data_IF_710544960706
#
_entry.id   IF_710544960706
#
_cell.length_a   1.000
_cell.length_b   1.000
_cell.length_c   1.000
_cell.angle_alpha   90.00
_cell.angle_beta   90.00
_cell.angle_gamma   90.00
#
_symmetry.space_group_name_H-M   'P 1'
#
loop_
_entity.id
_entity.type
_entity.pdbx_description
1 polymer ?
#
# COMPACT_ATOMS: atom_id res chain seq x y z
N UNK A 1 16.02 4.34 -11.78
CA UNK A 1 14.64 4.41 -12.18
C UNK A 1 14.07 3.55 -13.19
N UNK A 2 12.63 3.19 -12.69
CA UNK A 2 12.26 2.45 -13.95
C UNK A 2 11.54 0.62 -13.43
N UNK A 3 10.95 0.31 -14.05
CA UNK A 3 9.99 -1.21 -13.93
C UNK A 3 11.33 -2.42 -14.44
N UNK A 4 11.21 -2.96 -13.35
CA UNK A 4 12.25 -4.74 -13.52
C UNK A 4 11.42 -5.64 -13.11
N UNK A 5 11.56 -6.61 -14.26
CA UNK A 5 11.30 -7.83 -14.27
C UNK A 5 11.97 -8.91 -13.46
N UNK A 6 11.42 -9.53 -12.72
CA UNK A 6 12.03 -10.59 -11.90
C UNK A 6 11.58 -11.50 -11.81
N UNK A 7 12.33 -12.74 -12.55
CA UNK A 7 12.21 -13.98 -12.39
C UNK A 7 12.65 -14.94 -11.48
N UNK A 8 12.12 -15.76 -10.65
CA UNK A 8 12.50 -16.71 -9.72
C UNK A 8 11.65 -17.81 -9.95
N UNK A 9 12.98 -19.00 -9.73
CA UNK A 9 12.87 -19.85 -9.84
C UNK A 9 12.71 -20.72 -8.17
N UNK A 10 12.13 -21.17 -7.81
CA UNK A 10 12.01 -21.65 -6.17
C UNK A 10 11.54 -23.06 -5.85
N UNK A 11 12.43 -23.94 -4.62
CA UNK A 11 12.72 -25.04 -4.74
C UNK A 11 13.82 -25.41 -4.52
N UNK A 12 13.97 -26.83 -4.13
CA UNK A 12 15.15 -27.59 -3.64
C UNK A 12 15.57 -28.99 -4.24
N UNK A 13 16.39 -29.51 -5.21
CA UNK A 13 16.96 -31.03 -5.10
C UNK A 13 16.85 -31.58 -3.76
N UNK A 14 17.30 -30.98 -3.44
CA UNK A 14 17.25 -31.36 -1.81
C UNK A 14 16.48 -31.62 -0.23
N UNK A 15 15.54 -30.64 -0.82
CA UNK A 15 14.46 -30.43 0.56
C UNK A 15 13.09 -29.97 0.36
N UNK A 16 12.45 -30.20 0.47
CA UNK A 16 10.88 -28.97 0.29
C UNK A 16 10.96 -28.05 0.82
N UNK A 17 10.76 -26.92 0.26
CA UNK A 17 10.71 -25.59 0.37
C UNK A 17 9.03 -25.15 0.81
N UNK A 18 9.54 -23.82 1.89
CA UNK A 18 8.15 -22.87 2.16
C UNK A 18 8.96 -21.64 1.87
N UNK A 19 8.45 -20.94 0.53
CA UNK A 19 8.88 -19.23 0.14
C UNK A 19 8.24 -18.39 -0.07
N UNK A 20 8.10 -17.20 1.36
CA UNK A 20 7.63 -16.11 0.73
C UNK A 20 8.50 -14.63 -0.20
N UNK A 21 8.29 -14.03 -1.39
CA UNK A 21 8.91 -13.33 -1.36
C UNK A 21 8.74 -11.74 -1.76
N UNK A 22 9.60 -10.88 -1.21
CA UNK A 22 9.09 -9.25 -1.29
C UNK A 22 10.36 -9.03 -1.93
N UNK A 23 9.63 -7.21 -2.02
CA UNK A 23 10.97 -6.75 -2.75
C UNK A 23 10.88 -5.63 -2.11
N UNK A 24 11.87 -4.56 -1.99
CA UNK A 24 12.02 -3.33 -1.60
C UNK A 24 11.74 -3.05 0.09
N UNK A 25 11.12 -2.34 0.28
CA UNK A 25 10.24 -1.85 1.58
C UNK A 25 9.47 -2.88 2.00
N UNK A 26 9.58 -4.35 1.88
CA UNK A 26 9.07 -5.23 2.30
C UNK A 26 7.42 -5.37 1.15
N UNK A 27 7.44 -4.91 0.28
CA UNK A 27 6.34 -5.18 -0.77
C UNK A 27 6.09 -6.90 -1.10
N UNK A 28 5.08 -6.88 -0.70
CA UNK A 28 4.83 -8.81 -0.85
C UNK A 28 4.80 -8.88 -2.38
N UNK A 29 5.21 -9.40 -3.26
CA UNK A 29 5.14 -9.92 -3.87
C UNK A 29 4.94 -11.23 -4.64
N UNK A 30 4.92 -12.34 -3.59
CA UNK A 30 4.74 -13.52 -3.21
C UNK A 30 4.28 -14.01 -2.10
N UNK A 31 3.33 -15.02 -1.92
CA UNK A 31 2.70 -15.71 -0.60
C UNK A 31 3.23 -16.73 -0.61
N UNK A 32 3.82 -17.49 0.37
CA UNK A 32 4.21 -18.74 1.00
C UNK A 32 3.57 -19.61 -0.20
N UNK A 33 5.26 -19.71 -0.95
CA UNK A 33 5.04 -20.94 -2.08
C UNK A 33 5.42 -22.27 -1.03
N UNK A 34 4.92 -23.32 -1.53
CA UNK A 34 5.30 -25.18 -1.62
C UNK A 34 5.61 -25.63 -2.42
N UNK A 35 7.14 -26.07 -2.38
CA UNK A 35 7.25 -27.05 -3.18
C UNK A 35 7.80 -28.32 -2.33
N UNK A 36 7.88 -29.10 -3.28
CA UNK A 36 8.32 -30.75 -2.54
C UNK A 36 9.49 -30.59 -2.82
N UNK A 37 10.85 -32.20 -2.22
CA UNK A 37 11.83 -32.26 -3.02
C UNK A 37 12.20 -32.69 -4.23
N UNK A 38 12.87 -32.05 -5.22
CA UNK A 38 13.11 -31.79 -6.11
C UNK A 38 12.13 -31.47 -7.01
N UNK A 39 11.26 -30.59 -6.87
CA UNK A 39 10.00 -29.61 -7.77
C UNK A 39 10.60 -28.19 -7.29
N UNK A 40 10.49 -27.43 -8.68
CA UNK A 40 10.64 -26.56 -8.62
C UNK A 40 9.25 -25.43 -9.94
N UNK A 41 9.21 -24.70 -9.39
CA UNK A 41 8.12 -23.50 -9.44
C UNK A 41 9.30 -21.85 -9.68
N UNK A 42 8.65 -21.83 -10.86
CA UNK A 42 8.94 -20.32 -11.73
C UNK A 42 7.90 -19.26 -11.52
N UNK A 43 7.77 -17.82 -11.15
CA UNK A 43 7.54 -16.97 -10.79
C UNK A 43 7.82 -15.67 -11.71
N UNK A 44 7.16 -14.70 -12.05
CA UNK A 44 7.86 -13.67 -12.91
C UNK A 44 6.83 -12.21 -11.83
N UNK A 45 7.23 -10.96 -11.71
CA UNK A 45 6.62 -10.17 -10.96
C UNK A 45 7.47 -8.70 -11.58
N UNK A 46 6.84 -7.64 -11.45
CA UNK A 46 7.44 -6.73 -11.97
C UNK A 46 8.25 -5.68 -10.42
N UNK A 47 9.07 -5.31 -10.44
CA UNK A 47 9.75 -4.55 -9.06
C UNK A 47 9.89 -2.74 -9.51
N UNK A 48 9.42 -2.44 -9.39
CA UNK A 48 9.47 -0.75 -9.61
C UNK A 48 10.87 -0.02 -8.69
N UNK A 49 11.70 0.20 -9.13
CA UNK A 49 12.92 1.30 -8.64
C UNK A 49 13.27 2.48 -8.70
N UNK A 50 13.22 3.69 -8.05
CA UNK A 50 13.32 5.00 -8.25
C UNK A 50 14.22 5.39 -7.14
N UNK A 51 14.93 6.86 -7.93
CA UNK A 51 16.05 7.67 -6.97
C UNK A 51 14.88 8.78 -6.53
N UNK A 52 15.15 9.98 -5.64
CA UNK A 52 14.66 10.91 -5.40
C UNK A 52 15.18 11.83 -6.68
N UNK A 53 16.18 11.68 -7.45
CA UNK A 53 16.34 12.70 -8.76
C UNK A 53 14.86 12.50 -9.85
N UNK A 54 14.96 14.10 -10.10
CA UNK A 54 13.89 14.57 -10.87
C UNK A 54 14.38 14.89 -12.54
N UNK A 55 14.83 16.23 -12.23
CA UNK A 55 16.16 16.97 -12.86
C UNK A 55 17.20 17.50 -12.24
N UNK A 56 18.04 17.98 -12.93
CA UNK A 56 19.28 18.51 -12.43
C UNK A 56 18.93 19.43 -11.38
N UNK A 57 18.00 20.29 -11.29
CA UNK A 57 17.60 20.91 -10.54
C UNK A 57 16.64 21.01 -9.30
N UNK A 58 15.95 19.65 -9.79
CA UNK A 58 14.88 19.17 -8.68
C UNK A 58 14.72 17.48 -8.44
N UNK A 59 14.90 17.55 -7.02
CA UNK A 59 14.34 16.35 -6.12
C UNK A 59 13.25 16.18 -5.51
N UNK A 60 12.98 15.15 -5.06
CA UNK A 60 12.08 14.59 -4.04
C UNK A 60 12.32 15.32 -2.94
N UNK A 61 11.87 16.32 -1.97
CA UNK A 61 12.05 16.09 -0.57
C UNK A 61 12.26 15.26 0.24
N UNK A 62 12.88 14.07 0.57
CA UNK A 62 12.53 12.51 1.06
C UNK A 62 13.09 13.18 2.97
N UNK A 63 12.42 12.31 3.70
CA UNK A 63 11.95 12.61 5.29
C UNK A 63 13.66 12.08 5.72
N UNK A 64 13.91 12.29 6.16
CA UNK A 64 14.96 11.76 7.23
C UNK A 64 15.31 10.60 6.94
N UNK A 65 14.18 9.90 7.89
CA UNK A 65 14.36 8.37 7.85
C UNK A 65 14.08 7.41 7.02
N UNK A 66 13.78 8.28 5.52
CA UNK A 66 13.59 7.41 4.23
C UNK A 66 14.84 7.09 3.82
N UNK A 67 15.94 8.45 4.03
CA UNK A 67 16.98 7.58 3.72
C UNK A 67 18.01 6.37 4.12
N UNK A 68 17.25 5.45 5.45
CA UNK A 68 17.76 4.31 5.90
C UNK A 68 16.89 3.31 5.20
N UNK A 69 16.08 3.94 4.25
CA UNK A 69 15.02 2.32 3.49
C UNK A 69 15.93 2.43 2.36
N UNK A 70 15.17 1.32 1.68
CA UNK A 70 15.10 0.68 0.15
C UNK A 70 14.61 1.36 -0.37
N UNK A 71 13.45 2.34 -0.47
CA UNK A 71 12.59 3.05 -1.21
C UNK A 71 13.56 4.01 -2.19
N UNK A 72 14.49 4.59 -2.14
CA UNK A 72 15.13 5.93 -2.96
C UNK A 72 16.52 5.34 -2.65
N UNK A 73 17.43 4.54 -2.46
CA UNK A 73 18.65 3.55 -2.76
C UNK A 73 18.67 3.36 -4.47
N UNK A 74 20.05 2.83 -4.40
CA UNK A 74 20.58 2.34 -6.26
C UNK A 74 19.97 1.25 -6.24
N UNK A 75 19.80 0.62 -5.45
CA UNK A 75 19.77 -0.96 -5.17
C UNK A 75 18.60 -1.68 -5.40
N UNK A 76 18.14 -2.53 -6.21
CA UNK A 76 17.08 -3.65 -5.98
C UNK A 76 16.90 -4.91 -4.74
N UNK A 77 16.37 -4.76 -3.93
CA UNK A 77 16.41 -5.58 -2.58
C UNK A 77 15.18 -6.48 -2.91
N UNK A 78 15.84 -8.02 -2.71
CA UNK A 78 14.84 -9.09 -2.40
C UNK A 78 14.74 -9.52 -1.32
N UNK A 79 13.87 -10.67 -0.34
CA UNK A 79 13.75 -10.53 0.57
C UNK A 79 12.70 -12.39 0.21
N UNK A 80 13.47 -13.24 0.40
CA UNK A 80 13.48 -14.58 0.43
C UNK A 80 12.79 -15.02 1.88
N UNK A 81 11.99 -15.27 2.48
CA UNK A 81 11.94 -15.53 3.16
C UNK A 81 10.48 -17.03 4.02
N UNK A 82 10.42 -17.48 5.05
CA UNK A 82 9.56 -18.55 5.29
C UNK A 82 9.80 -19.47 6.07
N UNK A 83 9.21 -20.67 6.13
CA UNK A 83 9.49 -21.73 7.43
C UNK A 83 10.77 -22.67 6.78
N UNK A 84 11.01 -22.52 5.50
CA UNK A 84 11.89 -23.27 4.90
C UNK A 84 12.62 -22.66 3.13
N UNK A 85 12.91 -21.13 3.46
CA UNK A 85 12.67 -20.30 2.38
C UNK A 85 13.92 -21.26 0.75
N UNK A 86 13.52 -21.72 -0.24
CA UNK A 86 14.37 -22.58 -0.86
C UNK A 86 14.49 -21.48 -2.52
N UNK A 87 15.68 -21.32 -2.64
CA UNK A 87 15.52 -20.88 -3.78
C UNK A 87 16.93 -21.37 -4.65
N UNK A 88 16.54 -21.14 -6.28
CA UNK A 88 17.54 -22.11 -7.17
C UNK A 88 17.98 -21.05 -7.95
N UNK A 89 17.39 -19.99 -8.30
CA UNK A 89 17.55 -18.67 -9.24
C UNK A 89 16.63 -17.50 -9.62
N UNK A 90 17.39 -16.25 -9.62
CA UNK A 90 16.84 -14.95 -9.57
C UNK A 90 17.73 -14.21 -11.15
N UNK A 91 16.68 -14.05 -12.14
CA UNK A 91 16.89 -13.68 -12.98
C UNK A 91 16.03 -12.35 -13.01
N UNK A 92 17.25 -11.16 -13.47
CA UNK A 92 16.51 -9.47 -13.36
C UNK A 92 17.21 -8.85 -14.82
N UNK A 93 15.86 -8.28 -15.08
CA UNK A 93 16.15 -7.96 -16.23
C UNK A 93 15.12 -6.49 -16.68
N UNK A 94 15.34 -5.18 -17.63
CA UNK A 94 14.62 -4.31 -17.58
C UNK A 94 12.86 -4.55 -17.93
N UNK A 95 12.18 -4.17 -17.30
CA UNK A 95 10.74 -4.78 -17.66
C UNK A 95 10.11 -4.43 -19.17
N UNK A 96 9.47 -4.81 -19.79
CA UNK A 96 8.88 -5.12 -21.26
C UNK A 96 8.10 -3.43 -21.63
N UNK A 97 8.45 -2.95 -22.35
CA UNK A 97 7.90 -1.31 -22.46
C UNK A 97 6.43 -0.92 -22.21
N UNK A 98 5.75 -1.65 -22.58
CA UNK A 98 4.26 -2.06 -22.36
C UNK A 98 3.65 -1.90 -20.73
N UNK A 99 4.59 -2.51 -20.71
CA UNK A 99 4.46 -2.79 -18.63
C UNK A 99 3.52 -1.54 -18.15
N UNK A 100 2.44 -1.66 -17.76
CA UNK A 100 1.13 -0.71 -16.87
C UNK A 100 1.77 -0.11 -15.77
N UNK A 101 2.43 0.95 -15.24
CA UNK A 101 2.68 1.04 -13.93
C UNK A 101 1.37 1.78 -13.32
N UNK A 102 1.27 1.36 -11.92
CA UNK A 102 0.34 1.45 -10.94
C UNK A 102 0.66 2.78 -10.06
N UNK A 103 0.80 4.15 -9.89
CA UNK A 103 1.85 5.15 -9.09
C UNK A 103 0.75 5.29 -8.22
N UNK A 104 1.18 5.09 -6.51
CA UNK A 104 0.49 5.36 -5.35
C UNK A 104 0.65 6.42 -4.50
N UNK A 105 0.05 7.03 -4.48
CA UNK A 105 0.31 8.45 -3.84
C UNK A 105 -0.53 8.45 -2.25
N UNK A 106 -0.39 9.01 -1.08
CA UNK A 106 -0.98 8.35 0.28
C UNK A 106 0.04 8.82 1.19
N UNK A 107 -0.79 8.60 2.00
CA UNK A 107 0.00 8.44 4.00
C UNK A 107 0.83 7.01 4.85
N UNK A 108 0.16 7.24 5.45
CA UNK A 108 1.12 5.65 6.31
C UNK A 108 -0.06 4.42 6.00
N UNK A 109 -0.92 4.66 5.66
CA UNK A 109 -2.13 3.38 5.40
C UNK A 109 -1.82 2.67 3.79
N UNK A 110 -1.07 3.97 2.83
CA UNK A 110 -0.31 3.34 1.69
C UNK A 110 1.00 3.25 1.47
N UNK A 111 1.45 3.80 2.61
CA UNK A 111 3.13 3.42 2.06
C UNK A 111 4.14 2.22 2.45
N UNK A 112 4.85 1.77 1.11
CA UNK A 112 5.81 0.39 1.91
C UNK A 112 6.21 0.52 3.39
N UNK A 113 5.64 0.32 4.71
CA UNK A 113 6.48 0.62 5.76
C UNK A 113 7.31 -0.30 5.62
N UNK A 114 8.52 0.36 6.10
CA UNK A 114 10.18 -0.14 6.18
C UNK A 114 10.11 -1.55 7.58
N UNK A 115 9.59 -1.24 8.36
CA UNK A 115 9.89 -2.14 9.88
C UNK A 115 8.82 -2.51 10.75
N UNK A 116 8.63 -3.99 10.75
CA UNK A 116 7.23 -4.70 11.14
C UNK A 116 7.73 -3.74 12.53
N UNK A 117 6.00 -3.83 13.59
CA UNK A 117 4.73 -4.15 12.68
C UNK A 117 3.80 -3.87 11.65
N UNK A 118 4.51 -2.39 11.40
CA UNK A 118 3.57 -1.72 10.83
C UNK A 118 3.35 -2.43 9.62
N UNK A 119 2.45 -1.72 8.44
CA UNK A 119 2.05 -2.43 6.85
C UNK A 119 1.07 -1.59 6.48
N UNK A 120 0.51 -1.83 5.16
CA UNK A 120 0.29 -0.29 5.00
C UNK A 120 -0.79 -1.53 3.51
N UNK A 121 -1.76 -1.27 2.75
CA UNK A 121 -2.05 -2.03 1.56
C UNK A 121 -1.29 -1.78 0.59
N UNK A 122 -0.80 -0.71 0.11
CA UNK A 122 -0.21 -0.57 -0.74
C UNK A 122 1.28 -1.39 -0.69
N UNK A 123 1.95 -1.57 -0.03
CA UNK A 123 2.81 -2.71 0.36
C UNK A 123 1.92 -4.41 0.24
N UNK A 124 1.00 -4.36 0.15
CA UNK A 124 0.57 -5.59 -0.07
C UNK A 124 -0.32 -5.82 -1.38
N UNK A 125 -0.48 -4.94 -2.16
CA UNK A 125 -1.33 -4.74 -3.27
C UNK A 125 -0.50 -5.39 -4.71
N UNK A 126 0.72 -5.61 -4.79
CA UNK A 126 1.70 -6.11 -5.44
C UNK A 126 1.36 -7.41 -5.79
N UNK A 127 1.33 -8.16 -4.26
CA UNK A 127 0.81 -9.89 -4.95
C UNK A 127 -0.40 -10.16 -5.15
N UNK A 128 -1.28 -8.88 -6.21
CA UNK A 128 -2.53 -9.71 -7.01
C UNK A 128 -2.07 -9.96 -8.30
N UNK A 129 -1.04 -8.68 -9.10
CA UNK A 129 -1.18 -8.46 -10.18
C UNK A 129 0.44 -9.38 -10.89
N UNK A 130 0.04 -9.85 -12.15
CA UNK A 130 0.66 -10.15 -12.89
C UNK A 130 2.14 -9.18 -13.40
N UNK A 131 2.91 -10.14 -14.41
CA UNK A 131 4.27 -9.15 -14.51
C UNK A 131 3.68 -8.24 -16.11
N UNK A 132 2.61 -8.04 -16.03
CA UNK A 132 2.11 -6.89 -16.99
C UNK A 132 1.62 -5.68 -16.53
N UNK A 133 1.86 -5.65 -14.71
CA UNK A 133 1.69 -4.47 -13.91
C UNK A 133 3.06 -4.44 -13.01
N UNK A 134 3.36 -2.57 -12.91
CA UNK A 134 4.30 -2.28 -11.89
C UNK A 134 3.49 -1.31 -10.89
N UNK A 135 3.71 -1.56 -9.51
CA UNK A 135 3.14 -0.54 -8.54
C UNK A 135 4.57 0.14 -7.82
N UNK A 136 4.33 1.38 -8.21
CA UNK A 136 5.38 1.84 -7.45
C UNK A 136 4.83 3.07 -6.52
N UNK A 137 5.19 2.75 -5.22
CA UNK A 137 4.48 3.16 -4.28
C UNK A 137 5.37 4.36 -4.17
N UNK A 138 4.56 6.07 -4.32
CA UNK A 138 4.99 6.79 -3.45
C UNK A 138 4.44 7.55 -2.38
N UNK A 139 3.92 7.17 -1.84
CA UNK A 139 3.30 7.60 -0.72
C UNK A 139 4.35 7.52 0.33
N UNK A 140 3.81 8.42 1.45
CA UNK A 140 5.17 8.57 3.31
C UNK A 140 3.98 8.65 4.20
N UNK A 141 4.68 8.09 5.38
CA UNK A 141 3.71 8.41 6.04
C UNK A 141 3.71 9.99 6.81
N UNK A 142 2.64 10.34 7.43
CA UNK A 142 2.23 11.80 7.61
C UNK A 142 1.90 12.86 6.58
N UNK A 143 2.15 12.11 5.54
CA UNK A 143 1.86 13.18 3.96
C UNK A 143 0.37 13.79 3.93
N UNK A 144 0.13 15.40 3.75
CA UNK A 144 -1.10 15.27 3.09
C UNK A 144 -1.15 15.62 1.73
N UNK A 145 -2.21 15.45 1.42
CA UNK A 145 -2.36 15.65 -0.25
C UNK A 145 -1.09 17.11 -0.91
N UNK A 146 -1.61 18.32 0.45
CA UNK A 146 -0.88 19.35 0.56
C UNK A 146 0.62 19.08 0.26
N UNK A 147 1.27 18.72 1.19
CA UNK A 147 2.85 18.19 1.37
C UNK A 147 3.13 17.68 0.33
N UNK A 148 2.38 16.09 0.11
CA UNK A 148 2.89 15.16 -0.89
C UNK A 148 3.26 16.42 -2.43
N UNK A 149 2.59 17.45 -2.41
CA UNK A 149 2.70 18.39 -3.46
C UNK A 149 3.87 18.77 -3.24
N UNK A 150 4.28 19.43 -1.87
CA UNK A 150 4.83 20.63 -1.65
C UNK A 150 6.53 19.69 -2.25
N UNK A 151 6.87 18.40 -1.42
CA UNK A 151 7.87 17.80 -1.62
C UNK A 151 8.13 17.09 -2.78
N UNK A 152 7.59 17.75 -3.60
CA UNK A 152 7.73 17.39 -5.50
C UNK A 152 7.74 15.88 -5.79
N UNK A 153 6.87 15.14 -4.84
CA UNK A 153 6.31 13.66 -5.35
C UNK A 153 5.48 13.65 -6.35
N UNK A 154 4.74 14.27 -6.72
CA UNK A 154 3.70 14.43 -7.73
C UNK A 154 4.85 14.76 -8.82
N UNK A 155 5.92 15.29 -9.05
CA UNK A 155 6.68 16.17 -9.99
C UNK A 155 7.36 14.39 -10.23
N UNK A 156 7.97 13.68 -9.47
CA UNK A 156 8.41 12.56 -9.57
C UNK A 156 8.05 11.70 -10.32
N UNK A 157 6.31 11.32 -9.64
CA UNK A 157 5.29 10.35 -10.49
C UNK A 157 5.56 10.84 -11.76
N UNK A 158 5.05 12.12 -12.38
CA UNK A 158 4.78 12.59 -13.63
C UNK A 158 6.19 12.41 -14.31
N UNK A 159 7.78 12.48 -13.99
CA UNK A 159 8.64 12.18 -14.58
C UNK A 159 8.77 10.86 -15.31
N UNK A 160 8.21 10.14 -14.27
CA UNK A 160 8.36 8.12 -14.42
C UNK A 160 6.84 8.23 -15.51
N UNK A 161 5.90 8.81 -15.26
CA UNK A 161 4.30 7.95 -15.70
C UNK A 161 4.93 8.14 -17.47
N UNK A 162 4.05 7.43 -18.08
CA UNK A 162 3.97 7.39 -19.29
C UNK A 162 1.86 7.36 -19.77
N UNK A 163 1.74 7.73 -20.93
CA UNK A 163 0.49 7.58 -21.24
C UNK A 163 -0.06 6.20 -20.56
N UNK A 164 -1.47 6.23 -20.45
CA UNK A 164 -2.15 5.02 -20.01
C UNK A 164 -2.04 4.96 -18.33
N UNK A 165 -0.78 4.75 -18.17
CA UNK A 165 -0.80 4.79 -16.23
C UNK A 165 -1.36 5.14 -15.74
N UNK A 166 -1.38 4.39 -14.33
CA UNK A 166 -2.75 5.18 -13.64
C UNK A 166 -1.79 5.33 -12.21
N UNK A 167 -2.29 6.74 -11.74
CA UNK A 167 -2.12 7.16 -10.25
C UNK A 167 -3.65 6.66 -9.45
N UNK A 168 -3.41 6.34 -8.53
CA UNK A 168 -4.14 6.24 -7.41
C UNK A 168 -3.53 6.84 -5.86
N UNK A 169 -4.57 7.72 -5.42
CA UNK A 169 -4.54 8.42 -4.35
C UNK A 169 -5.52 8.34 -3.19
N UNK A 170 -4.98 7.91 -2.07
CA UNK A 170 -5.77 8.32 -0.60
C UNK A 170 -5.10 9.37 0.16
N UNK A 171 -5.87 10.07 0.39
CA UNK A 171 -5.54 10.87 1.06
C UNK A 171 -6.81 11.49 2.67
N UNK A 172 -6.70 12.15 3.23
CA UNK A 172 -7.59 12.59 4.02
C UNK A 172 -6.99 12.36 5.93
N UNK A 173 -6.77 11.53 5.76
CA UNK A 173 -6.13 11.66 7.65
C UNK A 173 -5.06 12.37 8.02
N UNK A 174 -4.37 12.67 7.63
CA UNK A 174 -3.30 13.85 7.78
C UNK A 174 -4.09 15.20 7.54
N UNK A 175 -4.52 15.44 6.38
CA UNK A 175 -5.15 16.89 5.53
C UNK A 175 -6.04 17.75 7.14
N UNK A 176 -6.97 16.51 7.46
CA UNK A 176 -8.24 17.07 8.44
C UNK A 176 -7.33 17.71 9.87
N UNK A 177 -5.61 17.42 9.82
CA UNK A 177 -5.34 17.85 11.28
C UNK A 177 -4.38 19.11 11.01
N UNK A 178 -4.66 19.99 9.81
CA UNK A 178 -4.03 20.58 9.23
C UNK A 178 -5.15 22.37 10.21
N UNK A 179 -4.48 23.33 10.61
CA UNK A 179 -5.13 24.51 11.01
C UNK A 179 -4.76 25.50 10.45
N UNK A 180 -4.14 25.46 9.58
CA UNK A 180 -3.67 26.89 9.00
C UNK A 180 -4.86 27.63 8.31
N UNK A 181 -4.73 28.80 7.92
CA UNK A 181 -5.89 29.42 7.39
C UNK A 181 -5.84 29.27 6.06
N UNK A 182 -7.13 28.95 5.78
CA UNK A 182 -7.33 28.29 4.34
C UNK A 182 -7.24 26.85 4.18
N UNK A 183 -6.99 25.98 5.68
CA UNK A 183 -7.24 24.50 5.76
C UNK A 183 -8.76 24.47 5.86
N UNK A 184 -9.01 22.82 5.20
CA UNK A 184 -10.34 22.49 5.09
C UNK A 184 -10.31 21.73 4.10
N UNK A 185 -11.83 20.42 4.37
CA UNK A 185 -12.28 19.80 3.66
C UNK A 185 -12.28 20.30 1.96
N UNK A 186 -12.81 21.49 1.97
CA UNK A 186 -13.94 22.06 1.26
C UNK A 186 -12.74 22.84 0.67
N UNK A 187 -11.72 23.20 0.74
CA UNK A 187 -10.49 24.67 0.57
C UNK A 187 -9.16 24.09 -0.07
N UNK A 188 -8.49 23.90 0.64
CA UNK A 188 -7.76 23.81 0.53
C UNK A 188 -6.71 21.95 0.01
N UNK A 189 -7.70 21.22 0.66
CA UNK A 189 -7.85 19.46 0.49
C UNK A 189 -8.46 19.17 -0.94
N UNK A 190 -9.45 19.82 -1.34
CA UNK A 190 -10.43 20.21 -2.66
C UNK A 190 -9.36 20.30 -3.71
N UNK A 191 -8.86 21.37 -3.85
CA UNK A 191 -8.11 21.89 -4.58
C UNK A 191 -7.07 21.41 -4.80
N UNK A 192 -5.97 20.85 -4.07
CA UNK A 192 -5.09 20.13 -4.16
C UNK A 192 -5.14 18.33 -4.92
N UNK A 193 -6.66 18.08 -4.41
CA UNK A 193 -6.84 16.92 -5.00
C UNK A 193 -7.21 17.14 -6.78
N UNK A 194 -7.82 18.18 -7.03
CA UNK A 194 -7.96 19.09 -8.79
C UNK A 194 -6.23 19.36 -8.67
N UNK A 195 -5.67 19.21 -8.87
CA UNK A 195 -4.17 19.64 -9.10
C UNK A 195 -3.73 18.08 -9.63
N UNK A 196 -3.66 17.03 -8.49
CA UNK A 196 -3.94 15.58 -8.63
C UNK A 196 -4.24 15.32 -10.53
N UNK A 197 -5.24 15.71 -10.27
CA UNK A 197 -6.53 15.24 -11.65
C UNK A 197 -5.86 16.16 -12.67
N UNK A 198 -5.77 17.84 -12.73
CA UNK A 198 -5.03 17.66 -14.15
C UNK A 198 -3.28 17.67 -14.60
N UNK A 199 -2.46 17.29 -13.26
CA UNK A 199 -1.74 16.99 -13.78
C UNK A 199 -1.24 15.88 -14.35
N UNK A 200 -1.92 14.81 -13.85
CA UNK A 200 -2.08 13.40 -14.30
C UNK A 200 -2.88 13.49 -15.71
N UNK A 201 -4.21 14.16 -16.03
CA UNK A 201 -4.60 14.19 -17.30
C UNK A 201 -4.03 14.55 -18.21
N UNK A 202 -3.17 15.83 -17.79
CA UNK A 202 -2.24 16.26 -18.60
C UNK A 202 -0.96 14.95 -19.40
N UNK A 203 -0.94 14.39 -18.80
CA UNK A 203 0.16 13.09 -18.94
C UNK A 203 -0.32 12.63 -19.98
N UNK A 204 -1.66 12.15 -19.91
CA UNK A 204 -2.70 11.02 -20.48
C UNK A 204 -2.27 9.49 -19.69
N UNK A 205 -2.68 10.23 -18.13
CA UNK A 205 -2.83 9.29 -17.29
C UNK A 205 -4.16 9.15 -16.98
N UNK A 206 -4.24 7.93 -15.98
CA UNK A 206 -5.44 7.39 -15.11
C UNK A 206 -5.50 8.00 -14.00
N UNK A 207 -6.29 8.80 -13.22
CA UNK A 207 -6.49 9.01 -11.92
C UNK A 207 -7.98 8.39 -11.50
N UNK A 208 -7.43 7.47 -10.15
CA UNK A 208 -8.34 7.10 -9.29
C UNK A 208 -7.96 7.44 -7.96
N UNK A 209 -9.28 8.01 -7.36
CA UNK A 209 -9.34 8.17 -5.78
C UNK A 209 -9.69 7.05 -4.68
N UNK A 210 -9.11 7.52 -3.83
CA UNK A 210 -9.29 5.95 -3.12
C UNK A 210 -9.80 7.10 -1.43
N UNK A 211 -11.08 7.01 -0.71
CA UNK A 211 -11.50 7.40 0.18
C UNK A 211 -10.76 6.51 1.74
N UNK A 212 -10.46 7.64 2.35
CA UNK A 212 -9.50 6.92 3.70
C UNK A 212 -10.15 5.77 4.21
N UNK A 213 -8.95 5.13 4.78
CA UNK A 213 -9.18 4.16 5.69
C UNK A 213 -10.05 4.35 7.02
N UNK A 214 -11.20 3.80 7.54
CA UNK A 214 -11.92 4.41 8.93
C UNK A 214 -10.73 3.64 9.83
N UNK A 215 -10.74 4.97 10.54
CA UNK A 215 -10.23 4.40 12.35
C UNK A 215 -10.97 3.71 12.76
N UNK A 216 -9.84 2.22 13.86
CA UNK A 216 -10.63 1.40 14.81
C UNK A 216 -11.70 2.25 15.63
N UNK A 217 -12.45 3.48 15.72
CA UNK A 217 -12.83 4.13 16.71
C UNK A 217 -14.38 3.77 16.88
N UNK A 218 -15.42 2.83 17.42
CA UNK A 218 -16.33 2.20 17.72
C UNK A 218 -17.03 3.41 18.98
N UNK A 219 -18.35 3.08 18.81
CA UNK A 219 -19.35 4.04 19.43
C UNK A 219 -18.92 3.54 21.09
N UNK A 220 -19.21 4.41 22.23
CA UNK A 220 -19.16 3.90 24.20
C UNK A 220 -19.56 2.79 23.96
N UNK A 221 -20.86 3.37 23.47
CA UNK A 221 -22.49 2.56 24.56
C UNK A 221 -22.34 1.30 24.07
N UNK A 222 -22.58 0.68 22.81
CA UNK A 222 -22.73 -0.48 21.96
C UNK A 222 -21.04 -1.34 21.99
N UNK A 223 -20.34 -0.29 21.26
CA UNK A 223 -19.01 -1.17 20.63
C UNK A 223 -19.23 -1.71 19.42
N UNK A 224 -20.49 -1.43 18.49
CA UNK A 224 -21.24 -2.33 17.78
C UNK A 224 -21.06 -1.31 16.44
N UNK A 225 -20.57 -0.39 16.41
CA UNK A 225 -20.92 1.30 15.35
C UNK A 225 -19.56 2.20 15.33
N UNK A 226 -18.91 1.92 14.24
CA UNK A 226 -17.51 2.59 13.78
C UNK A 226 -18.08 4.27 13.50
N UNK A 227 -17.36 5.08 14.48
CA UNK A 227 -17.86 6.56 14.27
C UNK A 227 -16.68 7.14 13.23
N UNK A 228 -17.21 8.39 12.66
CA UNK A 228 -16.48 9.49 11.50
C UNK A 228 -15.49 9.87 12.14
N UNK A 229 -15.00 9.65 12.21
CA UNK A 229 -13.40 10.33 12.36
C UNK A 229 -12.32 11.19 11.35
N UNK A 230 -12.75 11.45 9.96
CA UNK A 230 -12.79 11.71 9.30
C UNK A 230 -13.66 13.12 8.96
N UNK A 231 -14.22 13.37 9.39
CA UNK A 231 -14.89 14.69 9.13
C UNK A 231 -15.48 14.84 7.87
N UNK A 232 -15.36 16.24 6.93
CA UNK A 232 -16.02 16.52 5.65
C UNK A 232 -14.74 15.78 4.67
N UNK A 233 -13.56 15.46 5.19
CA UNK A 233 -12.93 15.10 3.84
C UNK A 233 -13.24 13.65 3.15
N UNK A 234 -13.77 12.61 3.34
CA UNK A 234 -14.50 11.59 2.36
C UNK A 234 -15.22 12.22 1.63
N UNK A 235 -16.35 13.14 1.88
CA UNK A 235 -17.51 13.67 1.57
C UNK A 235 -16.95 14.66 0.43
N UNK A 236 -16.07 15.43 0.54
CA UNK A 236 -15.16 16.98 -0.10
C UNK A 236 -14.13 15.69 -1.02
N UNK A 237 -13.63 14.89 -1.14
CA UNK A 237 -13.02 13.76 -2.54
C UNK A 237 -13.91 13.08 -3.14
N UNK A 238 -15.23 13.02 -2.60
CA UNK A 238 -16.57 12.43 -3.61
C UNK A 238 -16.93 13.56 -4.31
N UNK A 239 -17.15 14.64 -3.89
CA UNK A 239 -17.26 15.97 -4.35
C UNK A 239 -16.73 16.45 -5.65
N UNK A 240 -15.87 16.55 -5.52
CA UNK A 240 -14.51 16.56 -6.53
C UNK A 240 -14.21 15.72 -7.29
N UNK A 241 -14.60 14.30 -6.98
CA UNK A 241 -14.71 13.31 -7.96
C UNK A 241 -15.62 13.03 -8.85
N UNK A 242 -16.74 13.85 -8.53
CA UNK A 242 -18.18 13.75 -8.94
C UNK A 242 -17.79 14.42 -10.29
N UNK A 243 -17.55 16.19 -9.61
CA UNK A 243 -17.16 17.22 -10.43
C UNK A 243 -16.68 17.16 -11.77
N UNK A 244 -15.33 16.14 -11.39
CA UNK A 244 -13.88 15.98 -12.56
C UNK A 244 -14.63 14.54 -12.74
N UNK A 245 -15.20 14.03 -12.73
CA UNK A 245 -15.81 12.33 -13.45
C UNK A 245 -14.34 11.23 -13.31
N UNK A 246 -14.21 11.16 -11.79
CA UNK A 246 -12.77 10.44 -11.53
C UNK A 246 -13.20 9.36 -10.54
N UNK A 247 -12.80 7.67 -10.85
CA UNK A 247 -13.67 6.52 -10.48
C UNK A 247 -13.14 6.62 -9.06
N UNK A 248 -13.84 6.37 -7.91
CA UNK A 248 -13.77 6.54 -6.27
C UNK A 248 -13.70 5.16 -5.99
N UNK A 249 -12.73 5.12 -5.18
CA UNK A 249 -13.17 3.79 -4.55
C UNK A 249 -13.12 4.31 -3.28
N UNK A 250 -14.34 3.61 -2.60
CA UNK A 250 -14.90 3.50 -1.48
C UNK A 250 -14.47 2.29 -0.50
N UNK A 251 -12.98 3.05 -0.12
CA UNK A 251 -12.39 2.03 1.08
C UNK A 251 -12.68 2.68 2.31
N UNK A 252 -13.20 3.77 2.55
CA UNK A 252 -13.99 4.36 4.01
C UNK A 252 -14.91 3.51 4.50
N UNK A 253 -16.26 3.46 2.98
CA UNK A 253 -17.10 2.36 3.56
C UNK A 253 -17.13 0.92 4.01
N UNK A 254 -16.01 0.27 3.00
CA UNK A 254 -15.29 -1.16 2.62
C UNK A 254 -14.48 -1.53 4.32
N UNK A 255 -13.83 -0.40 4.87
CA UNK A 255 -12.88 -0.61 6.56
C UNK A 255 -14.18 -0.77 7.66
N UNK A 256 -15.15 0.49 7.03
CA UNK A 256 -16.29 0.33 8.27
C UNK A 256 -16.96 -0.85 8.18
N UNK A 257 -17.32 -1.31 7.36
CA UNK A 257 -17.75 -2.97 7.08
C UNK A 257 -16.66 -3.84 7.78
N UNK A 258 -15.72 -4.17 7.63
CA UNK A 258 -14.88 -4.64 8.12
C UNK A 258 -14.42 -4.52 9.45
N UNK A 259 -14.31 -3.30 9.40
CA UNK A 259 -14.58 -3.43 11.25
C UNK A 259 -15.84 -3.91 12.03
N UNK A 260 -16.37 -3.42 11.55
CA UNK A 260 -17.61 -3.89 12.31
C UNK A 260 -18.25 -5.04 12.37
N UNK A 261 -17.82 -5.81 11.29
CA UNK A 261 -17.77 -7.50 11.03
C UNK A 261 -17.58 -8.25 12.13
N UNK A 262 -15.79 -7.51 12.12
CA UNK A 262 -14.56 -8.19 13.02
C UNK A 262 -15.35 -8.24 14.71
N UNK A 263 -15.59 -6.80 14.59
CA UNK A 263 -15.96 -6.50 15.85
C UNK A 263 -15.01 -5.76 17.13
N UNK A 264 -15.70 -5.35 18.14
CA UNK A 264 -14.66 -4.50 18.90
C UNK A 264 -13.71 -4.84 19.41
N UNK A 265 -13.40 -6.23 19.67
CA UNK A 265 -12.19 -7.06 20.37
C UNK A 265 -11.50 -7.63 18.99
N UNK A 266 -11.52 -8.23 18.20
CA UNK A 266 -11.22 -9.03 16.63
C UNK A 266 -10.66 -8.08 15.77
N UNK A 267 -11.46 -7.03 15.73
CA UNK A 267 -10.22 -5.49 14.90
C UNK A 267 -9.06 -5.20 15.38
N UNK A 268 -9.08 -5.32 16.69
CA UNK A 268 -7.56 -4.88 16.92
C UNK A 268 -6.70 -5.83 16.21
N UNK A 269 -6.79 -7.06 15.96
CA UNK A 269 -6.54 -8.39 15.14
C UNK A 269 -5.56 -8.09 13.83
N UNK A 270 -6.42 -6.77 13.64
CA UNK A 270 -6.02 -6.31 12.28
C UNK A 270 -5.19 -5.13 11.92
N UNK A 271 -4.23 -4.70 13.36
CA UNK A 271 -4.13 -3.56 13.92
C UNK A 271 -2.92 -3.63 14.61
N UNK A 272 -2.28 -2.63 14.79
CA UNK A 272 -1.09 -2.82 15.63
C UNK A 272 -1.70 -2.66 17.02
N UNK A 273 -1.68 -3.47 17.24
CA UNK A 273 -2.40 -4.20 18.68
C UNK A 273 -1.23 -5.04 19.37
N UNK A 274 -0.76 -5.19 20.29
CA UNK A 274 0.32 -6.10 20.97
C UNK A 274 0.54 -6.17 22.13
N UNK A 275 0.72 -7.02 23.18
CA UNK A 275 1.38 -6.83 24.16
C UNK A 275 2.29 -6.28 24.51
N UNK A 276 2.36 -5.89 25.82
CA UNK A 276 4.56 -5.36 26.37
C UNK A 276 4.87 -6.53 25.89
N UNK A 277 6.41 -6.16 25.88
CA UNK A 277 7.68 -7.42 25.19
C UNK A 277 7.03 -8.49 24.11
N UNK A 278 6.42 -7.68 23.15
CA UNK A 278 6.51 -8.75 21.67
C UNK A 278 7.50 -8.73 20.95
N UNK A 279 7.86 -7.20 21.03
CA UNK A 279 8.91 -6.85 19.76
C UNK A 279 10.27 -6.90 21.04
N UNK A 280 11.23 -6.48 20.70
CA UNK A 280 12.62 -5.79 21.12
C UNK A 280 12.41 -4.96 21.40
N UNK A 281 12.76 -4.59 22.94
CA UNK A 281 12.59 -2.67 23.54
C UNK A 281 11.15 -2.70 23.54
N UNK A 282 10.29 -3.02 23.46
CA UNK A 282 8.89 -2.88 22.86
C UNK A 282 8.39 -2.87 24.64
N UNK A 283 8.27 -2.16 25.90
CA UNK A 283 8.30 -2.23 27.31
C UNK A 283 6.87 -2.00 27.83
N UNK A 284 5.81 -1.19 26.22
CA UNK A 284 4.59 -1.19 27.03
C UNK A 284 4.05 -1.86 25.87
N UNK A 285 2.57 -1.78 26.02
CA UNK A 285 1.36 -2.35 24.84
C UNK A 285 1.39 -1.16 23.56
N UNK A 286 1.45 -1.95 22.29
CA UNK A 286 0.70 -0.89 21.01
C UNK A 286 -0.52 -1.20 21.28
N UNK A 287 -0.99 -0.22 21.23
CA UNK A 287 -2.84 0.06 20.57
C UNK A 287 -2.90 1.46 19.65
N UNK A 288 -2.64 0.77 18.75
CA UNK A 288 -2.64 2.09 17.78
C UNK A 288 -3.85 1.87 17.11
N UNK A 289 -5.28 2.12 16.98
CA UNK A 289 -5.93 2.19 16.30
C UNK A 289 -6.72 2.74 14.81
N UNK A 290 -4.96 3.05 14.54
CA UNK A 290 -5.07 3.57 12.73
C UNK A 290 -3.86 2.83 11.85
N UNK A 291 -3.03 2.45 12.22
CA UNK A 291 -2.24 1.60 11.64
C UNK A 291 -2.20 0.27 11.43
N UNK A 292 -2.76 -0.36 10.32
CA UNK A 292 -2.29 -1.75 9.86
C UNK A 292 -1.30 -2.48 10.62
N UNK A 293 -1.31 -4.11 10.52
CA UNK A 293 -0.44 -5.05 10.77
C UNK A 293 -0.25 -5.66 9.57
N UNK A 294 0.34 -6.37 9.12
CA UNK A 294 0.39 -7.47 8.09
C UNK A 294 -1.27 -8.17 7.53
N UNK A 295 -1.56 -8.63 8.72
CA UNK A 295 -3.02 -9.12 7.79
C UNK A 295 -3.88 -8.26 7.93
N UNK A 296 -4.14 -6.75 8.60
CA UNK A 296 -5.14 -5.80 8.25
C UNK A 296 -4.83 -5.25 6.78
N UNK A 297 -3.52 -4.73 6.37
CA UNK A 297 -3.18 -4.53 5.04
C UNK A 297 -3.36 -5.62 3.89
N UNK A 298 -3.35 -7.00 4.10
CA UNK A 298 -3.48 -7.51 3.08
C UNK A 298 -4.85 -7.52 3.14
N UNK A 299 -5.78 -7.67 3.73
CA UNK A 299 -7.17 -7.30 3.62
C UNK A 299 -7.72 -6.58 2.99
N UNK A 300 -7.50 -5.04 3.70
CA UNK A 300 -7.38 -3.87 2.98
C UNK A 300 -6.52 -3.93 1.07
N UNK A 301 -5.69 -4.76 1.16
CA UNK A 301 -5.12 -4.74 0.03
C UNK A 301 -6.14 -5.07 -1.17
N UNK A 302 -7.06 -6.31 -0.53
CA UNK A 302 -7.95 -6.94 -0.94
C UNK A 302 -9.06 -6.62 -1.37
N UNK A 303 -9.23 -5.57 -0.58
CA UNK A 303 -10.58 -4.33 -1.03
C UNK A 303 -10.14 -3.53 -1.70
N UNK A 304 -9.17 -3.16 -1.81
CA UNK A 304 -8.67 -1.88 -3.25
C UNK A 304 -8.70 -2.36 -4.19
N UNK A 305 -8.53 -4.08 -4.74
CA UNK A 305 -8.37 -4.69 -5.66
C UNK A 305 -9.70 -4.98 -6.05
N UNK A 306 -10.73 -5.30 -5.22
CA UNK A 306 -12.60 -5.40 -5.21
C UNK A 306 -12.63 -4.49 -5.65
N UNK A 307 -12.64 -2.75 -5.33
CA UNK A 307 -13.20 -1.41 -5.85
C UNK A 307 -12.47 -1.19 -7.08
N UNK A 308 -11.25 -1.72 -7.32
CA UNK A 308 -10.68 -1.78 -9.03
C UNK A 308 -11.96 -2.81 -9.97
N UNK A 309 -12.21 -3.80 -9.54
CA UNK A 309 -13.40 -4.78 -9.80
C UNK A 309 -14.77 -3.81 -10.03
N UNK A 310 -15.33 -3.21 -8.87
CA UNK A 310 -16.46 -2.71 -9.44
C UNK A 310 -16.52 -1.42 -10.07
N UNK A 311 -15.31 -0.77 -10.00
CA UNK A 311 -15.40 0.22 -11.14
C UNK A 311 -15.01 -0.23 -12.55
N UNK A 312 -15.11 -1.52 -12.82
CA UNK A 312 -14.41 -1.89 -14.22
C UNK A 312 -13.47 -1.75 -14.75
N UNK A 313 -11.87 -1.27 -14.01
CA UNK A 313 -11.08 -0.51 -14.31
C UNK A 313 -10.57 -2.27 -15.06
N UNK A 314 -9.60 -1.04 -16.51
CA UNK A 314 -9.23 -2.52 -17.01
C UNK A 314 -7.75 -2.66 -16.97
N UNK A 315 -7.73 -2.52 -16.17
CA UNK A 315 -5.87 -3.33 -15.05
C UNK A 315 -6.18 -4.13 -14.69
N UNK A 316 -7.95 -4.45 -14.04
CA UNK A 316 -7.98 -5.82 -13.44
C UNK A 316 -8.02 -7.37 -13.91
N UNK A 317 -7.36 -7.23 -15.71
CA UNK A 317 -7.64 -8.45 -16.39
C UNK A 317 -6.25 -8.88 -16.03
N UNK A 318 -5.20 -8.14 -15.39
CA UNK A 318 -3.71 -8.58 -15.53
C UNK A 318 -3.85 -9.21 -14.10
N UNK A 319 -4.78 -9.06 -13.11
CA UNK A 319 -5.03 -9.89 -12.18
C UNK A 319 -4.35 -11.44 -12.07
N UNK A 320 -3.41 -11.40 -10.45
CA UNK A 320 -3.19 -13.17 -10.96
C UNK A 320 -4.81 -14.16 -10.68
N UNK A 321 -4.02 -15.19 -11.59
CA UNK A 321 -5.16 -16.34 -11.54
C UNK A 321 -5.49 -17.05 -10.54
N UNK A 322 -5.07 -16.68 -9.14
CA UNK A 322 -5.15 -17.17 -7.84
C UNK A 322 -6.12 -16.09 -6.79
N UNK A 323 -6.19 -15.08 -7.83
CA UNK A 323 -7.01 -14.14 -7.22
C UNK A 323 -8.94 -14.30 -6.93
N UNK A 324 -8.89 -14.18 -5.70
CA UNK A 324 -10.69 -14.45 -5.50
C UNK A 324 -11.64 -13.51 -5.21
N UNK A 325 -12.47 -13.06 -5.35
CA UNK A 325 -13.25 -12.01 -5.16
C UNK A 325 -13.60 -11.88 -3.67
N UNK A 326 -13.25 -10.60 -3.20
CA UNK A 326 -13.40 -10.20 -1.69
C UNK A 326 -14.69 -9.38 -0.98
N UNK A 327 -14.76 -9.73 0.01
CA UNK A 327 -16.19 -9.05 0.66
C UNK A 327 -15.73 -8.55 1.87
N UNK A 328 -15.53 -7.55 2.37
CA UNK A 328 -15.20 -6.91 3.73
C UNK A 328 -16.23 -7.56 4.83
N UNK A 329 -17.55 -7.99 4.44
CA UNK A 329 -18.33 -8.60 5.56
C UNK A 329 -17.72 -10.40 5.83
N UNK A 330 -17.07 -10.51 5.21
CA UNK A 330 -16.66 -12.01 4.96
C UNK A 330 -14.99 -12.00 5.22
N UNK A 331 -14.40 -11.35 5.90
CA UNK A 331 -12.92 -11.12 6.00
C UNK A 331 -12.25 -12.98 6.43
N UNK A 332 -11.04 -12.88 6.07
CA UNK A 332 -10.45 -14.84 6.04
C UNK A 332 -10.16 -14.41 7.49
N UNK A 333 -10.04 -15.59 7.53
CA UNK A 333 -9.51 -16.14 9.12
C UNK A 333 -8.42 -15.55 9.75
N UNK A 334 -8.27 -14.79 10.57
CA UNK A 334 -6.52 -14.42 11.44
C UNK A 334 -5.88 -15.72 11.10
N UNK A 335 -6.61 -16.54 11.93
CA UNK A 335 -5.55 -17.65 12.84
C UNK A 335 -5.15 -18.49 11.21
N UNK A 336 -5.40 -18.32 10.31
CA UNK A 336 -5.05 -18.90 9.21
C UNK A 336 -4.34 -17.98 8.26
N UNK A 337 -3.91 -16.80 8.44
CA UNK A 337 -3.05 -15.78 7.82
C UNK A 337 -1.84 -16.14 8.34
N UNK A 338 -0.61 -16.37 7.46
CA UNK A 338 0.39 -17.01 7.66
C UNK A 338 1.95 -15.60 7.24
N UNK A 339 2.20 -15.10 8.30
CA UNK A 339 3.47 -14.11 7.87
C UNK A 339 4.53 -14.46 8.21
N UNK A 340 5.52 -14.58 8.08
CA UNK A 340 7.21 -14.36 8.46
C UNK A 340 7.90 -13.04 8.66
N UNK A 341 7.96 -12.43 9.80
CA UNK A 341 8.48 -11.34 10.29
C UNK A 341 9.71 -10.95 9.17
N UNK A 342 9.97 -9.85 8.90
CA UNK A 342 11.03 -9.35 8.18
C UNK A 342 11.98 -8.98 9.31
N UNK A 343 13.64 -9.05 9.58
CA UNK A 343 14.05 -8.80 10.19
C UNK A 343 14.46 -7.17 10.42
N UNK A 344 13.64 -6.57 9.62
CA UNK A 344 13.72 -5.12 10.04
C UNK A 344 12.86 -4.44 11.46
N UNK A 345 13.22 -4.45 12.37
CA UNK A 345 11.68 -4.30 13.83
C UNK A 345 11.70 -3.05 14.28
N UNK A 346 10.65 -2.11 14.24
CA UNK A 346 10.86 -0.90 15.44
C UNK A 346 9.59 -0.50 15.57
N UNK A 347 9.22 -0.48 16.69
CA UNK A 347 7.67 -0.57 17.25
C UNK A 347 7.58 1.50 17.39
N UNK A 348 8.67 2.00 16.80
CA UNK A 348 8.10 3.50 16.98
C UNK A 348 6.31 3.95 15.78
N UNK A 349 6.16 4.65 16.18
CA UNK A 349 4.66 4.73 15.49
C UNK A 349 4.95 5.68 14.18
N UNK A 350 4.64 5.40 13.03
CA UNK A 350 4.70 6.58 11.82
C UNK A 350 3.99 7.49 11.91
N UNK A 351 5.01 8.72 11.43
CA UNK A 351 4.12 10.06 11.19
C UNK A 351 2.72 9.94 11.08
N UNK A 352 2.21 10.87 11.57
CA UNK A 352 0.91 11.86 11.01
C UNK A 352 -0.25 10.83 12.01
N UNK A 353 -0.02 10.32 13.18
CA UNK A 353 -1.22 10.47 14.03
C UNK A 353 -0.86 10.54 15.89
#
# INVERSE_FOLDING_TARGET
>A
DGNYKVTVVLGSKKKAGKTVVRAENRRLMLDEVSTRKGEFKTFSFIVNKRSPYITDKMNVKIKPREKETFTWDEKLTLEFTGAAPAVKSIKVEPAPAETTTVFLCGNSTVVDQFTEPYASWGQMVTRWFGPEVAISNHAESGLTAGSFLASNRLDKVLAMMKKGDYVICEFGHNDQKEKSAGSGAWYNFSYNLKKFIDEVRKKGGNIIFVTPTQRRFFDEATHSKIQETHKDYPDAMRAVAKREDVPVIELHDMTRTFFETLGYENSKKSLVHYPANTYPNQTKALEDNTHFNPYGAYEVAKMVVMGMKQLNLPIVKYLRSDWKDYNPAQPDDFNQFVWYPSVNQDVTKPDGN
#
